data_IF_098191430983
#
_entry.id   IF_098191430983
#
_cell.length_a   1.000
_cell.length_b   1.000
_cell.length_c   1.000
_cell.angle_alpha   90.00
_cell.angle_beta   90.00
_cell.angle_gamma   90.00
#
_symmetry.space_group_name_H-M   'P 1'
#
loop_
_entity.id
_entity.type
_entity.pdbx_description
1 polymer ?
#
# COMPACT_ATOMS: atom_id res chain seq x y z
N UNK A 1 -25.48 -45.32 18.02
CA UNK A 1 -23.68 -45.80 18.40
C UNK A 1 -22.77 -44.49 18.04
N UNK A 2 -23.34 -45.12 16.65
CA UNK A 2 -22.07 -43.85 15.39
C UNK A 2 -22.39 -42.58 15.69
N UNK A 3 -23.49 -42.56 15.80
CA UNK A 3 -24.05 -40.60 15.58
C UNK A 3 -23.73 -40.49 17.23
N UNK A 4 -23.80 -40.96 17.99
CA UNK A 4 -23.94 -40.63 19.28
C UNK A 4 -22.19 -40.13 19.38
N UNK A 5 -21.26 -41.15 19.06
CA UNK A 5 -19.58 -40.55 18.88
C UNK A 5 -19.39 -39.09 18.20
N UNK A 6 -20.05 -38.90 17.29
CA UNK A 6 -20.04 -37.77 16.17
C UNK A 6 -20.78 -36.53 17.21
N UNK A 7 -21.57 -36.42 17.94
CA UNK A 7 -21.99 -35.71 18.99
C UNK A 7 -21.25 -35.31 19.32
N UNK A 8 -20.15 -36.06 20.35
CA UNK A 8 -19.67 -36.23 21.74
C UNK A 8 -18.06 -35.38 20.60
N UNK A 9 -17.45 -35.41 19.83
CA UNK A 9 -16.13 -35.41 19.06
C UNK A 9 -16.98 -33.93 18.16
N UNK A 10 -18.06 -33.45 18.44
CA UNK A 10 -18.59 -32.14 17.74
C UNK A 10 -18.45 -31.20 18.88
N UNK A 11 -18.93 -31.37 20.08
CA UNK A 11 -19.10 -30.71 21.84
C UNK A 11 -17.45 -30.74 22.07
N UNK A 12 -16.53 -31.57 22.33
CA UNK A 12 -15.35 -31.66 22.44
C UNK A 12 -14.67 -30.11 21.57
N UNK A 13 -14.88 -30.16 20.47
CA UNK A 13 -14.17 -29.31 19.73
C UNK A 13 -15.15 -27.82 19.60
N UNK A 14 -16.12 -27.86 20.08
CA UNK A 14 -16.40 -26.13 20.03
C UNK A 14 -16.17 -25.83 21.53
N UNK A 15 -15.63 -26.73 22.27
CA UNK A 15 -15.07 -26.28 23.98
C UNK A 15 -13.49 -26.03 23.39
N UNK A 16 -13.00 -26.40 22.79
CA UNK A 16 -11.52 -26.21 22.10
C UNK A 16 -11.56 -24.90 21.01
N UNK A 17 -12.77 -24.71 20.67
CA UNK A 17 -12.33 -23.65 20.13
C UNK A 17 -12.99 -22.56 21.15
N UNK A 18 -13.83 -22.39 21.61
CA UNK A 18 -14.32 -21.30 22.44
C UNK A 18 -12.52 -21.06 23.34
N UNK A 19 -12.45 -21.76 23.92
CA UNK A 19 -10.48 -21.47 24.37
C UNK A 19 -9.69 -20.63 23.91
N UNK A 20 -9.29 -21.21 22.26
CA UNK A 20 -8.66 -20.63 21.30
C UNK A 20 -9.50 -19.44 20.69
N UNK A 21 -10.32 -19.65 20.75
CA UNK A 21 -11.19 -17.64 20.35
C UNK A 21 -10.78 -16.53 21.32
N UNK A 22 -10.73 -16.89 22.63
CA UNK A 22 -10.68 -15.90 23.62
C UNK A 22 -9.37 -15.62 23.49
N UNK A 23 -8.17 -16.24 22.99
CA UNK A 23 -6.92 -15.98 22.98
C UNK A 23 -6.21 -15.16 21.87
N UNK A 24 -6.74 -15.45 20.87
CA UNK A 24 -6.89 -14.82 19.35
C UNK A 24 -7.88 -13.70 19.00
N UNK A 25 -8.87 -13.00 19.37
CA UNK A 25 -9.51 -11.93 19.59
C UNK A 25 -8.80 -10.98 20.35
N UNK A 26 -8.22 -11.21 21.36
CA UNK A 26 -7.03 -10.03 22.04
C UNK A 26 -6.11 -9.72 21.31
N UNK A 27 -5.26 -10.92 21.03
CA UNK A 27 -3.97 -10.60 19.58
C UNK A 27 -4.68 -9.66 18.57
N UNK A 28 -5.64 -10.48 17.99
CA UNK A 28 -6.60 -9.52 16.82
C UNK A 28 -6.85 -8.15 16.77
N UNK A 29 -7.76 -7.68 18.02
CA UNK A 29 -7.73 -6.97 18.54
C UNK A 29 -6.71 -5.38 18.37
N UNK A 30 -5.73 -5.73 18.75
CA UNK A 30 -4.26 -5.05 18.59
C UNK A 30 -3.84 -4.68 17.72
N UNK A 31 -3.60 -5.68 17.14
CA UNK A 31 -2.64 -5.87 15.62
C UNK A 31 -3.75 -5.11 14.56
N UNK A 32 -5.22 -5.13 14.45
CA UNK A 32 -5.70 -4.17 14.24
C UNK A 32 -6.15 -3.09 14.15
N UNK A 33 -6.25 -2.62 15.41
CA UNK A 33 -5.48 -1.27 15.91
C UNK A 33 -4.13 -0.99 15.29
N UNK A 34 -3.42 -1.42 15.95
CA UNK A 34 -1.81 -0.90 14.88
C UNK A 34 -1.85 -0.82 13.69
N UNK A 35 -2.49 -1.91 12.96
CA UNK A 35 -2.73 -1.28 11.25
C UNK A 35 -3.54 -0.40 10.99
N UNK A 36 -4.82 -0.32 11.37
CA UNK A 36 -5.62 1.00 10.93
C UNK A 36 -5.06 2.15 11.81
N UNK A 37 -4.06 2.16 12.84
CA UNK A 37 -3.78 3.12 13.34
C UNK A 37 -1.87 3.91 12.57
N UNK A 38 -1.58 2.79 12.01
CA UNK A 38 -0.63 3.36 11.06
C UNK A 38 -1.20 3.90 9.34
N UNK A 39 -2.19 3.14 9.32
CA UNK A 39 -3.06 4.11 8.14
C UNK A 39 -3.70 5.17 7.89
N UNK A 40 -4.21 5.17 9.21
CA UNK A 40 -4.62 6.68 10.17
C UNK A 40 -3.39 7.64 10.21
N UNK A 41 -2.24 7.44 10.84
CA UNK A 41 -1.62 8.25 10.99
C UNK A 41 -0.98 8.68 9.24
N UNK A 42 -0.48 7.38 8.71
CA UNK A 42 0.22 7.81 7.26
C UNK A 42 -1.24 8.75 6.48
N UNK A 43 -2.15 8.73 6.91
CA UNK A 43 -3.40 9.52 6.31
C UNK A 43 -3.24 11.09 6.59
N UNK A 44 -3.46 10.94 7.75
CA UNK A 44 -3.29 12.15 8.81
C UNK A 44 -1.96 13.12 8.88
N UNK A 45 -0.86 12.21 8.19
CA UNK A 45 0.60 12.71 8.04
C UNK A 45 0.55 13.41 6.19
N UNK A 46 -0.14 12.79 5.65
CA UNK A 46 -0.52 12.58 4.10
C UNK A 46 -1.11 14.34 4.09
N UNK A 47 -2.32 14.16 4.71
CA UNK A 47 -3.16 15.30 4.59
C UNK A 47 -2.53 16.72 5.41
N UNK A 48 -1.66 16.87 6.52
CA UNK A 48 -1.18 17.79 7.09
C UNK A 48 0.20 18.16 6.21
N UNK A 49 0.80 17.42 5.64
CA UNK A 49 2.01 17.56 4.79
C UNK A 49 1.03 18.26 3.48
N UNK A 50 0.13 17.44 2.81
CA UNK A 50 -0.50 17.85 1.56
C UNK A 50 -1.43 19.21 1.38
N UNK A 51 -1.85 19.48 2.88
CA UNK A 51 -2.61 21.05 2.87
C UNK A 51 -1.49 22.13 3.04
N UNK A 52 0.02 21.91 4.09
CA UNK A 52 0.43 23.11 3.90
C UNK A 52 1.21 23.15 2.69
N UNK A 53 1.84 21.66 1.84
CA UNK A 53 2.15 22.21 0.24
C UNK A 53 0.95 22.86 -0.63
N UNK A 54 -0.47 22.55 -0.63
CA UNK A 54 -1.26 23.17 -1.46
C UNK A 54 -1.24 24.67 -0.92
N UNK A 55 -1.89 24.94 0.55
CA UNK A 55 -1.36 26.17 0.86
C UNK A 55 -0.10 27.18 0.51
N UNK A 56 0.70 26.39 0.38
CA UNK A 56 2.30 27.50 -0.37
C UNK A 56 1.67 27.57 -1.67
N UNK A 57 1.17 26.85 -2.44
CA UNK A 57 1.27 26.65 -4.07
C UNK A 57 0.22 27.55 -4.16
N UNK A 58 -1.10 27.51 -3.16
CA UNK A 58 -2.15 28.59 -3.82
C UNK A 58 -1.52 29.78 -3.23
N UNK A 59 -1.55 30.48 -1.99
CA UNK A 59 -0.53 31.67 -2.09
C UNK A 59 0.28 32.33 -3.34
N UNK A 60 1.58 31.11 -3.79
CA UNK A 60 1.77 31.68 -4.77
C UNK A 60 1.29 32.02 -6.29
N UNK A 61 0.64 30.71 -6.20
CA UNK A 61 -0.57 30.98 -7.80
C UNK A 61 -1.25 32.49 -7.60
N UNK A 62 -1.60 32.52 -6.36
CA UNK A 62 -2.32 34.60 -6.14
C UNK A 62 -1.41 35.28 -6.40
N UNK A 63 -0.29 35.27 -5.73
CA UNK A 63 0.94 36.33 -5.96
C UNK A 63 1.76 35.89 -7.49
N UNK A 64 1.48 35.05 -8.34
CA UNK A 64 1.57 35.20 -9.57
C UNK A 64 0.73 35.59 -10.98
N UNK A 65 -0.86 35.56 -10.01
CA UNK A 65 -1.43 35.89 -11.34
C UNK A 65 -1.97 37.88 -10.56
N UNK A 66 -1.45 38.16 -9.42
CA UNK A 66 -1.58 39.51 -9.13
C UNK A 66 -0.66 40.27 -10.07
N UNK A 67 0.81 39.21 -9.75
CA UNK A 67 1.93 40.39 -10.54
C UNK A 67 1.39 40.31 -12.06
N UNK A 68 1.32 39.37 -12.74
CA UNK A 68 0.41 39.44 -14.12
C UNK A 68 -0.66 40.24 -14.20
N UNK A 69 -1.05 40.54 -13.29
CA UNK A 69 -2.23 41.94 -13.33
C UNK A 69 -2.32 42.76 -13.09
N UNK A 70 -0.77 43.14 -12.35
CA UNK A 70 -0.14 44.70 -12.54
C UNK A 70 0.22 44.72 -13.80
N UNK A 71 1.63 43.92 -14.27
CA UNK A 71 1.95 44.36 -15.85
C UNK A 71 0.61 44.16 -16.80
N UNK A 72 -0.01 43.86 -16.75
CA UNK A 72 -0.56 43.91 -17.77
C UNK A 72 -2.12 44.67 -17.88
N UNK A 73 -1.84 45.92 -16.44
CA UNK A 73 -2.47 47.02 -15.34
C UNK A 73 -3.77 46.29 -15.85
N UNK A 74 -4.71 45.08 -15.64
CA UNK A 74 -6.18 44.71 -15.62
C UNK A 74 -5.91 43.28 -15.07
N UNK A 75 -6.61 43.29 -13.45
CA UNK A 75 -6.27 42.24 -13.26
C UNK A 75 -7.27 40.85 -13.56
N UNK A 76 -7.88 41.10 -14.52
CA UNK A 76 -8.38 40.08 -15.16
C UNK A 76 -7.81 39.36 -16.09
N UNK A 77 -7.05 39.97 -16.99
CA UNK A 77 -6.10 39.12 -17.87
C UNK A 77 -4.84 39.01 -17.33
N UNK A 78 -4.44 38.90 -15.81
CA UNK A 78 -3.47 38.34 -14.79
C UNK A 78 -4.36 36.75 -14.59
N UNK A 79 -5.44 36.69 -14.13
CA UNK A 79 -6.32 35.45 -13.51
C UNK A 79 -6.38 34.69 -15.07
N UNK A 80 -6.91 35.43 -16.55
CA UNK A 80 -7.30 34.76 -17.30
C UNK A 80 -6.08 33.96 -17.70
N UNK A 81 -4.77 34.51 -17.92
CA UNK A 81 -3.45 33.45 -18.43
C UNK A 81 -3.05 32.59 -17.46
N UNK A 82 -3.37 32.96 -16.14
CA UNK A 82 -2.94 31.77 -14.95
C UNK A 82 -4.00 30.48 -15.02
N UNK A 83 -5.16 31.11 -15.34
CA UNK A 83 -6.29 30.45 -15.37
C UNK A 83 -6.13 29.14 -16.92
N UNK A 84 -5.32 29.43 -17.64
CA UNK A 84 -5.24 29.28 -19.12
C UNK A 84 -4.36 28.39 -19.59
N UNK A 85 -3.36 28.99 -18.62
CA UNK A 85 -2.10 28.16 -18.11
C UNK A 85 -2.13 26.88 -17.28
N UNK A 86 -2.87 26.67 -16.38
CA UNK A 86 -3.22 26.00 -15.57
C UNK A 86 -4.36 24.59 -16.43
N UNK A 87 -4.92 25.35 -17.27
CA UNK A 87 -6.15 24.14 -18.09
C UNK A 87 -4.82 23.81 -19.02
N UNK A 88 -4.07 24.33 -19.66
CA UNK A 88 -3.07 23.94 -20.62
C UNK A 88 -2.25 22.41 -20.14
N UNK A 89 -1.59 22.52 -18.31
CA UNK A 89 -0.71 22.20 -17.99
C UNK A 89 -1.46 21.02 -17.15
N UNK A 90 -2.67 21.04 -16.69
CA UNK A 90 -4.13 19.94 -16.68
C UNK A 90 -3.86 19.03 -17.93
N UNK A 91 -4.82 19.82 -18.95
CA UNK A 91 -4.57 19.16 -20.45
C UNK A 91 -3.11 17.82 -20.57
N UNK A 92 -2.19 18.61 -20.36
CA UNK A 92 -1.16 18.27 -20.90
C UNK A 92 -0.64 16.82 -19.72
N UNK A 93 -1.09 17.26 -18.25
CA UNK A 93 -1.18 16.23 -17.40
C UNK A 93 -1.80 14.81 -17.97
N UNK A 94 -3.43 14.87 -18.24
CA UNK A 94 -4.26 14.37 -18.54
C UNK A 94 -3.73 12.94 -19.98
N UNK A 95 -2.85 13.68 -20.66
CA UNK A 95 -2.30 13.14 -21.99
C UNK A 95 -1.34 12.05 -21.58
N UNK A 96 -0.11 12.96 -20.80
CA UNK A 96 1.46 12.06 -20.76
C UNK A 96 1.11 11.62 -19.35
N UNK A 97 0.47 12.10 -17.95
CA UNK A 97 -0.23 11.50 -16.97
C UNK A 97 -0.54 10.05 -16.83
N UNK A 98 -1.24 9.85 -17.63
CA UNK A 98 -1.73 8.61 -17.66
C UNK A 98 -0.85 7.71 -17.74
N UNK A 99 0.37 7.08 -18.46
CA UNK A 99 1.41 6.86 -18.93
C UNK A 99 2.39 6.90 -17.37
N UNK A 100 2.70 8.26 -16.86
CA UNK A 100 3.80 7.95 -16.09
C UNK A 100 2.84 7.87 -14.57
N UNK A 101 1.71 7.98 -14.53
CA UNK A 101 0.81 7.22 -12.86
C UNK A 101 0.35 5.98 -12.97
N UNK A 102 0.18 5.42 -14.42
CA UNK A 102 0.42 3.50 -14.46
C UNK A 102 1.88 3.47 -13.82
N UNK A 103 3.16 4.04 -14.71
CA UNK A 103 4.38 3.24 -13.95
C UNK A 103 4.93 3.20 -12.96
N UNK A 104 4.61 4.65 -12.13
CA UNK A 104 5.02 4.91 -11.01
C UNK A 104 3.66 4.09 -10.00
N UNK A 105 2.64 4.17 -10.16
CA UNK A 105 1.46 3.10 -9.03
C UNK A 105 1.93 1.73 -9.59
N UNK A 106 2.05 1.06 -10.89
CA UNK A 106 2.38 -0.27 -11.10
C UNK A 106 4.15 -0.18 -9.67
N UNK A 107 5.04 -0.07 -10.33
CA UNK A 107 6.05 0.20 -9.26
C UNK A 107 5.73 -0.02 -8.23
N UNK A 108 5.23 0.98 -7.53
CA UNK A 108 5.05 0.73 -6.13
C UNK A 108 4.31 -0.43 -5.83
N UNK A 109 3.26 -0.75 -6.67
CA UNK A 109 1.97 -1.73 -6.31
C UNK A 109 3.27 -2.86 -6.27
N UNK A 110 3.67 -3.29 -7.52
CA UNK A 110 4.81 -4.35 -7.32
C UNK A 110 5.51 -4.77 -6.43
N UNK A 111 5.81 -3.86 -6.04
CA UNK A 111 7.20 -3.67 -5.25
C UNK A 111 6.66 -4.28 -3.33
N UNK A 112 4.97 -4.27 -3.64
CA UNK A 112 4.66 -4.34 -2.29
C UNK A 112 4.09 -5.61 -2.32
N UNK A 113 3.53 -6.22 -4.33
CA UNK A 113 3.13 -7.75 -4.10
C UNK A 113 4.43 -9.20 -4.04
N UNK A 114 5.40 -8.08 -4.45
CA UNK A 114 6.41 -9.25 -5.02
C UNK A 114 7.47 -9.21 -3.85
N UNK A 115 7.12 -8.71 -2.36
CA UNK A 115 8.46 -8.70 -1.22
C UNK A 115 7.53 -10.09 -0.80
N UNK A 116 6.34 -10.35 -0.94
CA UNK A 116 5.64 -11.64 0.49
C UNK A 116 6.00 -12.58 -0.87
N UNK A 117 5.44 -12.34 -2.32
CA UNK A 117 5.03 -13.54 -2.86
C UNK A 117 6.53 -14.89 -3.69
N UNK A 118 7.28 -13.81 -3.94
CA UNK A 118 8.41 -14.03 -4.75
C UNK A 118 9.72 -14.71 -4.12
N UNK A 119 9.78 -13.74 -2.76
CA UNK A 119 10.67 -14.31 -1.68
C UNK A 119 10.68 -15.68 -1.31
N UNK A 120 9.71 -16.06 -1.13
CA UNK A 120 9.08 -17.09 -0.27
C UNK A 120 9.04 -18.30 -1.43
N UNK A 121 8.71 -18.25 -2.75
CA UNK A 121 8.86 -19.30 -3.50
C UNK A 121 10.73 -19.77 -3.93
N UNK A 122 11.36 -18.69 -4.17
CA UNK A 122 12.61 -18.73 -4.68
C UNK A 122 13.35 -19.58 -3.52
N UNK A 123 13.31 -19.10 -2.17
CA UNK A 123 13.94 -19.35 -1.29
C UNK A 123 13.46 -21.30 -0.65
N UNK A 124 11.88 -21.55 -1.45
CA UNK A 124 11.66 -22.93 -1.14
C UNK A 124 12.02 -24.04 -2.17
N UNK A 125 12.52 -23.78 -3.69
CA UNK A 125 12.96 -24.11 -4.85
C UNK A 125 14.02 -24.43 -4.39
N UNK A 126 14.88 -23.23 -4.24
CA UNK A 126 16.68 -23.67 -3.56
C UNK A 126 16.90 -24.28 -2.46
N UNK A 127 15.91 -24.18 -1.79
CA UNK A 127 16.09 -25.47 -0.05
C UNK A 127 16.25 -26.41 -0.57
N UNK A 128 15.19 -26.86 -1.77
CA UNK A 128 14.47 -28.13 -2.02
C UNK A 128 16.20 -28.66 -2.89
N UNK A 129 16.50 -28.02 -3.48
CA UNK A 129 17.63 -28.53 -4.95
C UNK A 129 18.69 -28.57 -4.06
N UNK A 130 19.54 -27.85 -2.88
CA UNK A 130 20.79 -27.98 -2.03
C UNK A 130 20.17 -28.88 -0.90
N UNK A 131 18.98 -29.47 -0.65
CA UNK A 131 18.76 -30.68 0.17
C UNK A 131 18.67 -31.58 -0.42
N UNK A 132 18.20 -32.13 -1.83
CA UNK A 132 18.51 -33.44 -2.67
C UNK A 132 20.17 -33.47 -2.77
N UNK A 133 20.78 -32.40 -3.19
CA UNK A 133 22.09 -32.65 -3.13
C UNK A 133 22.89 -33.33 -2.32
N UNK A 134 22.80 -32.50 -1.04
CA UNK A 134 23.26 -33.12 0.27
C UNK A 134 22.86 -34.33 0.74
N UNK A 135 21.37 -34.93 0.67
CA UNK A 135 20.67 -36.14 0.67
C UNK A 135 21.94 -37.20 -0.30
N UNK A 136 22.18 -36.56 -1.59
CA UNK A 136 22.67 -37.42 -2.55
C UNK A 136 23.96 -37.72 -2.30
N UNK A 137 24.89 -36.65 -1.77
CA UNK A 137 26.31 -36.53 -1.37
C UNK A 137 26.32 -37.47 -0.60
N UNK A 138 25.34 -37.39 1.07
CA UNK A 138 25.43 -38.06 2.13
C UNK A 138 25.32 -39.62 2.05
N UNK A 139 24.12 -40.22 1.05
CA UNK A 139 24.16 -41.38 0.61
C UNK A 139 25.55 -42.16 -0.18
N UNK A 140 26.47 -41.11 -0.90
CA UNK A 140 27.44 -42.07 -2.16
C UNK A 140 28.56 -42.08 -0.97
N UNK A 141 28.92 -41.62 0.20
CA UNK A 141 29.58 -41.31 0.68
C UNK A 141 29.91 -42.53 2.25
N UNK A 142 28.77 -43.39 2.31
CA UNK A 142 28.45 -44.28 3.41
C UNK A 142 28.61 -45.52 2.66
N UNK A 143 29.15 -45.86 1.35
CA UNK A 143 29.36 -47.11 1.38
C UNK A 143 31.08 -47.41 1.06
#
# INVERSE_FOLDING_TARGET
MAFDRLNDNLHTISEKFQDYTTSTVEYYKLHFFKSSMKGAISLVNLLVFGSFFLFVLLFISIGVALYLGIVMESSFAGFLIVGGFYGLVTLFLVIFGKKLIERSLLKKFSALLYDDDYAKKNAKEQAHEDAEEFIDTVENESV
#
